data_IF_575086021221
#
_entry.id   IF_575086021221
#
_cell.length_a   1.000
_cell.length_b   1.000
_cell.length_c   1.000
_cell.angle_alpha   90.00
_cell.angle_beta   90.00
_cell.angle_gamma   90.00
#
_symmetry.space_group_name_H-M   'P 1'
#
loop_
_entity.id
_entity.type
_entity.pdbx_description
1 polymer ?
#
# COMPACT_ATOMS: atom_id res chain seq x y z
N UNK A 1 -1.53 9.65 16.98
CA UNK A 1 -0.43 9.09 16.60
C UNK A 1 -0.29 9.15 14.52
N UNK A 2 -1.94 8.82 14.03
CA UNK A 2 -1.51 8.79 12.87
C UNK A 2 -1.48 10.24 12.07
N UNK A 3 -1.96 11.25 12.56
CA UNK A 3 -1.82 12.64 12.62
C UNK A 3 -0.49 12.94 12.38
N UNK A 4 0.48 12.73 13.49
CA UNK A 4 1.96 12.79 14.11
C UNK A 4 2.66 12.26 12.67
N UNK A 5 2.63 11.04 12.42
CA UNK A 5 3.41 10.02 11.30
C UNK A 5 3.05 10.74 10.14
N UNK A 6 1.94 11.12 9.70
CA UNK A 6 1.98 11.43 8.79
C UNK A 6 2.12 13.26 8.22
N UNK A 7 2.25 13.75 9.48
CA UNK A 7 2.93 15.18 9.81
C UNK A 7 4.61 15.25 9.48
N UNK A 8 5.01 14.13 9.90
CA UNK A 8 6.48 13.84 10.08
C UNK A 8 6.98 13.23 8.56
N UNK A 9 5.95 12.52 7.97
CA UNK A 9 6.22 12.15 6.59
C UNK A 9 6.20 13.14 5.91
N UNK A 10 5.24 14.12 5.89
CA UNK A 10 5.06 15.21 4.97
C UNK A 10 6.45 15.98 5.51
N UNK A 11 7.02 16.50 6.19
CA UNK A 11 7.81 17.18 6.98
C UNK A 11 9.44 16.22 5.89
N UNK A 12 9.67 14.87 5.98
CA UNK A 12 10.42 14.28 5.56
C UNK A 12 10.51 14.60 3.94
N UNK A 13 9.35 14.48 2.74
CA UNK A 13 8.86 14.47 1.85
C UNK A 13 9.58 16.44 1.89
N UNK A 14 9.30 17.01 2.41
CA UNK A 14 10.04 18.54 2.47
C UNK A 14 11.11 18.90 2.61
N UNK A 15 11.61 17.88 3.75
CA UNK A 15 13.24 18.08 3.80
C UNK A 15 14.66 17.24 2.64
N UNK A 16 13.73 16.50 1.94
CA UNK A 16 14.51 16.14 0.45
C UNK A 16 14.41 17.22 -0.50
N UNK A 17 13.67 18.05 -0.73
CA UNK A 17 14.16 19.32 -1.31
C UNK A 17 15.00 19.97 -1.24
N UNK A 18 15.64 19.23 -0.16
CA UNK A 18 17.39 20.63 0.12
C UNK A 18 18.51 19.70 0.27
N UNK A 19 18.24 18.28 0.11
CA UNK A 19 18.99 17.32 0.81
C UNK A 19 19.68 16.63 -0.69
N UNK A 20 21.10 16.89 -1.02
CA UNK A 20 21.78 16.32 -2.10
C UNK A 20 23.02 15.00 -1.86
N UNK A 21 23.00 14.77 -0.78
CA UNK A 21 23.74 13.79 -0.09
C UNK A 21 22.99 12.19 -0.19
N UNK A 22 23.47 11.45 -1.18
CA UNK A 22 22.81 10.02 -0.94
C UNK A 22 22.29 9.25 -0.36
N UNK A 23 23.37 9.40 1.23
CA UNK A 23 22.79 8.74 2.17
C UNK A 23 21.91 9.37 3.15
N UNK A 24 21.82 10.52 3.34
CA UNK A 24 21.06 11.48 3.46
C UNK A 24 19.64 11.48 2.75
N UNK A 25 19.28 11.10 1.44
CA UNK A 25 18.28 10.54 1.25
C UNK A 25 17.81 9.54 1.23
N UNK A 26 18.64 8.35 1.25
CA UNK A 26 18.22 6.82 1.43
C UNK A 26 17.84 6.72 3.08
N UNK A 27 18.46 7.83 4.07
CA UNK A 27 17.78 7.79 5.79
C UNK A 27 16.43 8.26 5.71
N UNK A 28 16.39 9.11 4.88
CA UNK A 28 15.21 10.17 4.78
C UNK A 28 13.99 9.09 4.11
N UNK A 29 14.21 9.19 2.96
CA UNK A 29 13.12 7.70 2.75
C UNK A 29 12.80 6.64 3.62
N UNK A 30 13.82 5.96 4.19
CA UNK A 30 13.47 5.03 5.17
C UNK A 30 12.78 5.51 6.03
N UNK A 31 13.23 6.50 6.95
CA UNK A 31 12.02 6.51 7.66
C UNK A 31 11.06 7.44 7.63
N UNK A 32 10.96 8.22 6.53
CA UNK A 32 9.60 8.46 5.69
C UNK A 32 8.54 6.99 5.31
N UNK A 33 9.43 5.98 5.26
CA UNK A 33 8.53 4.88 4.56
C UNK A 33 7.81 4.54 5.71
N UNK A 34 9.26 4.39 6.96
CA UNK A 34 8.65 3.77 8.18
C UNK A 34 7.43 4.25 8.90
N UNK A 35 7.54 6.23 8.80
CA UNK A 35 6.24 6.54 9.12
C UNK A 35 5.31 6.61 8.59
N UNK A 36 5.27 6.35 7.04
CA UNK A 36 3.66 5.75 6.06
C UNK A 36 3.05 4.59 6.53
N UNK A 37 4.35 3.82 7.11
CA UNK A 37 3.33 2.40 7.53
C UNK A 37 2.84 2.51 8.63
N UNK A 38 3.47 3.61 9.82
CA UNK A 38 2.43 3.95 11.11
C UNK A 38 1.03 4.36 10.51
N UNK A 39 1.33 5.39 9.77
CA UNK A 39 0.13 5.95 9.38
C UNK A 39 -1.07 5.11 8.95
N UNK A 40 -0.66 4.23 8.01
CA UNK A 40 -1.44 3.36 7.43
C UNK A 40 -1.94 1.79 8.02
N UNK A 41 -1.27 1.97 9.10
CA UNK A 41 -1.59 1.02 10.11
C UNK A 41 -2.50 1.66 11.33
N UNK A 42 -1.86 2.50 11.75
CA UNK A 42 -2.61 3.19 12.71
C UNK A 42 -4.10 3.80 12.36
N UNK A 43 -4.25 4.27 10.85
CA UNK A 43 -5.83 5.33 10.34
C UNK A 43 -6.51 3.35 10.16
N UNK A 44 -5.57 2.20 9.43
CA UNK A 44 -6.68 0.95 10.06
C UNK A 44 -7.21 0.71 10.94
N UNK A 45 -6.22 0.74 12.26
CA UNK A 45 -6.56 0.45 13.50
C UNK A 45 -8.17 1.58 13.94
N UNK A 46 -7.70 2.82 13.86
CA UNK A 46 -9.07 3.87 14.05
C UNK A 46 -10.06 3.50 13.37
N UNK A 47 -10.22 3.12 12.21
CA UNK A 47 -11.24 2.80 10.85
C UNK A 47 -11.82 1.27 11.94
N UNK A 48 -11.33 0.78 11.58
CA UNK A 48 -11.80 -0.86 12.31
C UNK A 48 -12.39 -0.84 13.65
N UNK A 49 -11.24 -0.15 14.62
CA UNK A 49 -11.78 -0.32 16.10
C UNK A 49 -12.59 0.91 16.47
N UNK A 50 -12.33 2.07 16.43
CA UNK A 50 -12.92 2.78 16.52
C UNK A 50 -14.01 3.38 16.13
N UNK A 51 -14.19 3.51 14.65
CA UNK A 51 -15.17 3.63 13.84
C UNK A 51 -16.31 2.54 13.70
N UNK A 52 -15.72 1.21 13.89
CA UNK A 52 -16.53 -0.10 14.17
C UNK A 52 -17.03 -0.05 11.86
N UNK A 53 -16.21 0.79 10.87
CA UNK A 53 -16.69 0.68 9.40
C UNK A 53 -15.93 -0.64 8.46
N UNK A 54 -16.09 -1.82 9.28
CA UNK A 54 -15.47 -2.71 8.42
C UNK A 54 -15.38 -2.63 6.77
N UNK A 55 -16.42 -1.95 6.58
CA UNK A 55 -16.96 -1.79 4.99
C UNK A 55 -15.94 -1.11 4.68
N UNK A 56 -15.89 0.19 4.92
CA UNK A 56 -14.75 1.16 4.92
C UNK A 56 -13.31 0.79 4.85
N UNK A 57 -12.71 -0.03 4.99
CA UNK A 57 -11.55 -0.55 5.18
C UNK A 57 -10.78 -0.89 3.46
N UNK A 58 -11.54 -0.73 2.54
CA UNK A 58 -11.26 -1.36 1.20
C UNK A 58 -10.98 0.25 0.87
N UNK A 59 -11.95 1.09 0.87
CA UNK A 59 -11.84 3.08 0.63
C UNK A 59 -10.76 3.48 0.96
N UNK A 60 -10.31 2.97 2.41
CA UNK A 60 -8.91 3.80 2.80
C UNK A 60 -7.80 3.31 1.94
N UNK A 61 -8.24 1.65 1.50
CA UNK A 61 -6.44 1.10 1.10
C UNK A 61 -6.87 1.93 0.08
N UNK A 62 -8.27 2.03 -0.83
CA UNK A 62 -7.83 2.63 -2.36
C UNK A 62 -7.44 3.94 -2.24
N UNK A 63 -7.59 4.70 -0.63
CA UNK A 63 -6.67 6.02 -1.01
C UNK A 63 -4.91 5.51 -1.50
N UNK A 64 -4.59 4.77 -0.77
CA UNK A 64 -3.20 4.47 -1.19
C UNK A 64 -3.08 4.48 -2.65
N UNK A 65 -3.79 3.66 -3.56
CA UNK A 65 -3.62 3.58 -4.78
C UNK A 65 -3.89 4.99 -5.36
N UNK A 66 -4.79 6.15 -5.23
CA UNK A 66 -5.12 7.31 -5.83
C UNK A 66 -3.54 8.26 -5.58
N UNK A 67 -3.32 8.05 -4.24
CA UNK A 67 -2.35 8.74 -3.90
C UNK A 67 -0.75 8.47 -5.33
N UNK A 68 -0.46 7.30 -5.13
CA UNK A 68 0.59 6.95 -5.92
C UNK A 68 0.07 7.53 -7.62
N UNK A 69 -0.78 7.30 -8.05
CA UNK A 69 -1.91 8.01 -9.73
C UNK A 69 -1.36 9.51 -8.98
N UNK A 70 -1.60 10.44 -8.25
CA UNK A 70 -2.28 11.61 -7.98
C UNK A 70 -0.32 12.08 -7.85
N UNK A 71 0.63 11.54 -7.25
CA UNK A 71 1.96 12.06 -7.29
C UNK A 71 2.48 11.57 -8.46
N UNK A 72 2.41 10.56 -9.12
CA UNK A 72 2.98 10.18 -10.02
C UNK A 72 2.58 11.49 -11.55
N UNK A 73 1.44 11.30 -11.72
CA UNK A 73 0.76 12.47 -12.79
C UNK A 73 1.36 14.02 -12.29
N UNK A 74 1.00 14.38 -11.01
CA UNK A 74 2.02 15.28 -10.06
C UNK A 74 3.60 15.46 -10.80
N UNK A 75 4.10 14.66 -10.65
CA UNK A 75 5.64 14.32 -10.97
C UNK A 75 5.83 14.60 -12.35
N UNK A 76 4.89 13.97 -13.14
CA UNK A 76 5.18 14.03 -15.00
C UNK A 76 4.68 15.60 -15.27
N UNK A 77 3.97 16.11 -15.11
CA UNK A 77 3.36 17.70 -14.93
C UNK A 77 4.50 18.40 -14.32
N UNK A 78 5.51 18.10 -13.65
CA UNK A 78 6.49 18.80 -12.69
C UNK A 78 7.03 18.82 -13.80
N UNK A 79 7.68 18.32 -14.60
CA UNK A 79 8.69 17.29 -15.25
C UNK A 79 8.04 18.67 -16.77
N UNK A 80 6.90 18.56 -17.01
CA UNK A 80 6.49 19.05 -18.55
C UNK A 80 6.55 20.52 -18.32
N UNK A 81 6.59 21.33 -17.25
CA UNK A 81 6.41 22.40 -16.59
C UNK A 81 8.04 23.16 -16.42
N UNK A 82 9.09 22.02 -16.72
CA UNK A 82 10.28 21.87 -16.39
C UNK A 82 10.48 22.73 -14.92
N UNK A 83 9.85 22.34 -13.86
CA UNK A 83 10.62 22.40 -12.62
C UNK A 83 11.01 21.87 -11.92
N UNK A 84 12.07 22.16 -11.42
CA UNK A 84 13.43 21.52 -10.62
C UNK A 84 12.78 20.39 -9.76
N UNK A 85 14.04 19.79 -9.38
CA UNK A 85 13.44 18.56 -8.79
C UNK A 85 13.41 19.17 -7.08
N UNK A 86 13.78 20.21 -6.38
CA UNK A 86 13.21 21.04 -5.45
C UNK A 86 11.60 21.27 -5.25
N UNK A 87 11.71 21.57 -6.42
CA UNK A 87 10.27 22.39 -6.59
C UNK A 87 9.05 21.35 -6.69
N UNK A 88 9.37 20.16 -6.87
CA UNK A 88 8.78 18.99 -7.50
C UNK A 88 8.53 18.61 -5.83
N UNK A 89 9.33 18.31 -4.92
CA UNK A 89 9.49 17.78 -4.06
C UNK A 89 8.72 18.52 -2.88
N UNK A 90 8.95 20.02 -3.14
CA UNK A 90 7.62 20.84 -2.28
C UNK A 90 6.95 20.48 -2.97
N UNK A 91 6.45 20.89 -4.13
CA UNK A 91 4.91 20.77 -4.63
C UNK A 91 4.23 19.20 -3.98
N UNK A 92 4.68 18.07 -4.41
CA UNK A 92 4.31 16.89 -3.52
C UNK A 92 4.41 16.83 -1.70
N UNK A 93 5.27 17.62 -0.88
CA UNK A 93 4.84 18.03 0.56
C UNK A 93 4.03 18.78 0.86
N UNK A 94 3.13 19.72 -0.18
CA UNK A 94 2.19 20.61 -0.53
C UNK A 94 0.66 20.03 -0.30
N UNK A 95 1.18 19.04 -1.32
CA UNK A 95 -0.53 18.27 -2.27
C UNK A 95 -0.55 17.33 -0.85
N UNK A 96 0.44 16.77 -0.08
CA UNK A 96 0.37 15.67 0.78
C UNK A 96 -0.49 16.66 2.46
N UNK A 97 0.27 17.55 2.38
CA UNK A 97 -0.16 19.04 3.58
C UNK A 97 -1.44 18.99 3.23
N UNK A 98 -2.49 19.48 2.50
CA UNK A 98 -3.41 19.73 1.68
C UNK A 98 -4.42 18.86 2.12
N UNK A 99 -4.01 17.58 1.88
CA UNK A 99 -4.63 16.43 1.66
C UNK A 99 -4.57 15.77 3.38
N UNK A 100 -3.71 16.30 4.07
CA UNK A 100 -3.79 15.76 5.38
C UNK A 100 -4.79 16.74 5.98
N UNK A 101 -4.70 18.03 5.94
CA UNK A 101 -5.65 19.59 6.20
C UNK A 101 -7.04 19.46 5.79
N UNK A 102 -7.18 18.40 5.20
CA UNK A 102 -8.99 18.34 4.42
C UNK A 102 -9.36 16.93 5.27
N UNK A 103 -8.29 15.74 5.67
CA UNK A 103 -8.22 14.77 6.77
C UNK A 103 -8.77 15.17 8.04
N UNK A 104 -7.86 15.99 8.67
CA UNK A 104 -8.11 16.17 10.03
C UNK A 104 -8.99 16.41 10.74
N UNK A 105 -10.24 17.14 9.74
CA UNK A 105 -11.56 17.75 10.32
C UNK A 105 -12.36 16.00 10.97
N UNK A 106 -11.88 15.46 9.91
CA UNK A 106 -12.76 14.08 10.27
C UNK A 106 -11.85 12.86 11.09
N UNK A 107 -10.49 13.16 10.79
CA UNK A 107 -9.95 12.48 12.17
C UNK A 107 -10.27 12.83 13.37
N UNK A 108 -10.77 14.10 13.63
CA UNK A 108 -10.95 14.86 14.92
C UNK A 108 -12.47 13.96 15.65
N UNK A 109 -12.91 14.11 14.69
CA UNK A 109 -14.53 13.92 15.03
C UNK A 109 -14.48 12.48 15.93
N UNK A 110 -14.92 12.63 17.03
CA UNK A 110 -15.07 11.89 17.99
C UNK A 110 -16.21 10.89 17.36
N UNK A 111 -15.46 9.48 17.80
CA UNK A 111 -16.44 8.42 17.64
C UNK A 111 -18.08 8.56 18.06
N UNK A 112 -19.12 9.03 16.93
CA UNK A 112 -20.67 8.96 17.36
C UNK A 112 -20.86 7.72 18.26
N UNK A 113 -21.12 7.49 19.93
CA UNK A 113 -21.37 6.80 20.68
C UNK A 113 -21.72 5.65 20.51
N UNK A 114 -21.19 4.31 19.92
CA UNK A 114 -20.98 3.04 19.31
C UNK A 114 -21.57 2.01 20.65
N UNK A 115 -22.46 1.91 20.52
CA UNK A 115 -23.61 0.33 21.59
C UNK A 115 -22.23 0.00 21.11
N UNK A 116 -21.28 -0.67 22.25
CA UNK A 116 -20.71 -1.76 22.12
C UNK A 116 -21.57 -3.45 22.08
N UNK A 117 -21.65 -3.70 20.54
CA UNK A 117 -21.93 -4.68 20.05
C UNK A 117 -21.10 -5.93 21.05
N UNK A 118 -20.93 -6.14 21.75
CA UNK A 118 -20.22 -7.30 22.49
C UNK A 118 -20.17 -8.69 21.23
N UNK A 119 -19.56 -8.67 20.57
CA UNK A 119 -19.94 -9.80 20.07
C UNK A 119 -18.45 -10.22 20.21
N UNK A 120 -18.73 -11.28 21.63
CA UNK A 120 -18.00 -12.40 21.64
C UNK A 120 -17.96 -13.47 21.16
N UNK A 121 -17.68 -13.70 20.00
CA UNK A 121 -16.94 -14.52 19.20
C UNK A 121 -16.20 -15.41 19.65
N UNK A 122 -17.16 -15.93 20.25
CA UNK A 122 -16.64 -17.76 20.90
C UNK A 122 -16.18 -18.59 20.22
N UNK A 123 -15.02 -18.10 19.48
CA UNK A 123 -13.77 -19.00 19.04
C UNK A 123 -13.56 -20.16 19.54
N UNK A 124 -14.01 -21.19 19.51
CA UNK A 124 -13.70 -22.69 20.13
C UNK A 124 -11.94 -22.59 20.29
N UNK A 125 -10.69 -22.67 20.98
CA UNK A 125 -9.42 -22.94 20.99
C UNK A 125 -8.78 -23.58 19.66
N UNK A 126 -8.90 -23.32 18.69
CA UNK A 126 -7.84 -24.22 17.79
C UNK A 126 -7.05 -24.48 18.29
N UNK A 127 -6.38 -26.04 17.97
CA UNK A 127 -5.12 -26.17 18.53
C UNK A 127 -3.82 -25.33 17.94
N UNK A 128 -3.26 -25.02 19.19
CA UNK A 128 -1.93 -23.74 19.21
C UNK A 128 -0.96 -24.30 18.06
N UNK A 129 -1.28 -25.21 17.62
CA UNK A 129 0.04 -25.50 16.74
C UNK A 129 -0.55 -25.57 15.01
N UNK A 130 -1.82 -25.38 14.93
CA UNK A 130 -2.09 -25.86 13.87
C UNK A 130 -1.94 -23.92 13.54
N UNK A 131 -2.84 -23.11 14.35
CA UNK A 131 -2.38 -21.55 13.99
C UNK A 131 -1.53 -21.14 13.54
N UNK A 132 -0.54 -20.91 14.95
CA UNK A 132 0.62 -20.91 14.64
C UNK A 132 1.29 -20.77 13.42
N UNK A 133 1.20 -22.35 12.38
CA UNK A 133 1.49 -22.73 11.19
C UNK A 133 0.89 -21.71 10.13
N UNK A 134 -1.10 -21.84 10.36
CA UNK A 134 -1.41 -20.51 9.51
C UNK A 134 -1.12 -19.04 9.75
N UNK A 135 -0.60 -18.49 10.82
CA UNK A 135 0.57 -17.19 11.07
C UNK A 135 1.06 -17.13 10.27
N UNK A 136 2.71 -18.30 10.27
CA UNK A 136 3.74 -18.53 9.57
C UNK A 136 3.16 -18.01 8.21
N UNK A 137 2.79 -19.49 7.76
CA UNK A 137 2.20 -19.35 6.16
C UNK A 137 1.58 -17.56 6.02
N UNK A 138 0.50 -17.33 6.66
CA UNK A 138 0.20 -16.59 5.66
C UNK A 138 1.44 -15.04 5.72
N UNK A 139 2.17 -15.15 6.66
CA UNK A 139 3.57 -14.24 6.42
C UNK A 139 4.56 -14.05 5.54
N UNK A 140 4.77 -15.43 5.49
CA UNK A 140 5.65 -15.98 4.21
C UNK A 140 5.03 -15.43 3.14
N UNK A 141 3.69 -15.87 2.76
CA UNK A 141 3.01 -15.59 1.83
C UNK A 141 3.16 -14.13 1.63
N UNK A 142 2.82 -13.10 2.52
CA UNK A 142 2.52 -11.93 2.37
C UNK A 142 3.91 -11.26 2.11
N UNK A 143 4.99 -11.56 2.80
CA UNK A 143 5.90 -11.17 2.67
C UNK A 143 6.80 -11.63 1.08
N UNK A 144 6.53 -12.25 0.65
CA UNK A 144 6.61 -13.11 -0.89
C UNK A 144 6.07 -12.10 -1.64
N UNK A 145 4.69 -11.86 -1.90
CA UNK A 145 3.70 -10.61 -2.35
C UNK A 145 4.81 -9.65 -2.30
N UNK A 146 5.20 -8.47 -1.30
CA UNK A 146 5.86 -7.62 -1.12
C UNK A 146 6.85 -7.40 -1.87
N UNK A 147 7.82 -8.90 -1.89
CA UNK A 147 9.35 -8.62 -2.47
C UNK A 147 8.66 -9.02 -4.18
N UNK A 148 7.77 -9.25 -4.75
CA UNK A 148 6.86 -9.56 -6.02
C UNK A 148 6.56 -8.10 -6.64
N UNK A 149 5.97 -7.53 -5.80
CA UNK A 149 5.71 -6.38 -6.42
C UNK A 149 6.84 -5.18 -6.73
N UNK A 150 7.51 -5.15 -5.29
CA UNK A 150 8.57 -4.30 -5.55
C UNK A 150 10.17 -4.29 -6.37
N UNK A 151 10.04 -5.43 -6.89
CA UNK A 151 10.51 -5.83 -8.18
C UNK A 151 10.04 -4.61 -9.17
N UNK A 152 8.53 -5.15 -9.63
CA UNK A 152 8.03 -4.13 -10.94
C UNK A 152 8.25 -2.88 -10.57
N UNK A 153 7.94 -2.64 -8.78
CA UNK A 153 8.01 -1.26 -9.03
C UNK A 153 9.40 -0.59 -9.09
N UNK A 154 10.58 -1.05 -9.03
CA UNK A 154 11.82 -0.78 -9.05
C UNK A 154 12.37 -0.82 -10.33
N UNK A 155 12.27 -1.74 -10.90
CA UNK A 155 12.72 -2.08 -12.44
C UNK A 155 11.42 -1.74 -13.82
N UNK A 156 10.79 -1.95 -13.64
CA UNK A 156 9.58 -1.65 -14.89
C UNK A 156 9.94 -0.02 -15.42
N UNK A 157 10.20 1.15 -14.59
CA UNK A 157 10.34 2.45 -15.43
C UNK A 157 12.29 2.15 -16.06
N UNK A 158 12.88 1.17 -15.07
CA UNK A 158 14.23 1.44 -15.61
C UNK A 158 14.01 0.34 -16.87
N UNK A 159 13.40 -0.46 -16.77
CA UNK A 159 12.95 -1.15 -18.51
C UNK A 159 12.98 -0.17 -19.45
N UNK A 160 12.31 0.83 -19.48
CA UNK A 160 11.84 1.50 -20.29
C UNK A 160 12.45 2.58 -20.87
N UNK A 161 13.48 3.32 -19.81
CA UNK A 161 14.50 4.33 -19.91
C UNK A 161 15.05 3.51 -20.98
N UNK A 162 15.87 2.35 -21.04
CA UNK A 162 16.59 2.13 -22.04
C UNK A 162 16.00 1.73 -23.32
N UNK A 163 14.21 1.27 -23.59
CA UNK A 163 14.01 1.00 -25.12
C UNK A 163 13.14 1.65 -25.20
N UNK A 164 12.20 2.88 -24.84
CA UNK A 164 11.25 3.55 -25.42
C UNK A 164 11.43 5.30 -24.70
N UNK A 165 12.20 5.51 -25.64
CA UNK A 165 12.19 7.39 -25.42
C UNK A 165 11.05 7.99 -25.47
N UNK A 166 9.90 7.59 -26.04
CA UNK A 166 8.86 7.85 -26.45
C UNK A 166 7.39 8.53 -25.36
N UNK A 167 7.66 7.74 -24.25
CA UNK A 167 6.90 7.66 -22.95
C UNK A 167 7.72 7.83 -21.89
N UNK A 168 7.00 8.92 -21.18
CA UNK A 168 8.04 9.14 -19.82
C UNK A 168 7.31 7.74 -18.45
N UNK A 169 8.13 7.39 -18.25
CA UNK A 169 8.39 6.20 -17.32
C UNK A 169 7.40 6.53 -16.03
N UNK A 170 7.32 7.79 -15.68
CA UNK A 170 6.47 8.29 -14.82
C UNK A 170 4.80 7.68 -15.09
N UNK A 171 4.23 7.44 -16.04
CA UNK A 171 2.87 7.44 -16.00
C UNK A 171 2.71 5.99 -16.04
N UNK A 172 3.61 4.99 -15.72
CA UNK A 172 3.52 3.70 -15.71
C UNK A 172 3.38 3.64 -13.94
N UNK A 173 4.05 4.07 -13.08
CA UNK A 173 3.65 4.28 -12.14
C UNK A 173 2.02 5.42 -11.71
N UNK A 174 1.65 6.17 -12.21
CA UNK A 174 0.16 6.63 -12.58
C UNK A 174 -0.50 5.17 -12.61
N UNK A 175 -0.43 4.63 -13.98
CA UNK A 175 -1.12 3.15 -14.41
C UNK A 175 -1.07 2.16 -13.05
N UNK A 176 -0.18 2.08 -12.35
CA UNK A 176 -0.19 0.94 -10.86
C UNK A 176 -1.18 1.96 -10.60
N UNK A 177 -0.90 2.87 -9.79
CA UNK A 177 -1.62 3.96 -8.74
C UNK A 177 -3.31 3.55 -9.13
N UNK A 178 -3.57 3.83 -10.84
CA UNK A 178 -4.93 3.54 -10.89
C UNK A 178 -5.69 2.73 -11.40
N UNK A 179 -4.39 0.82 -11.18
CA UNK A 179 -5.09 -0.15 -11.38
C UNK A 179 -5.31 -0.49 -9.68
N UNK A 180 -4.74 0.06 -8.72
CA UNK A 180 -4.48 -0.46 -7.04
C UNK A 180 -6.09 0.21 -6.55
N UNK A 181 -6.08 1.77 -7.05
CA UNK A 181 -7.12 2.46 -6.22
C UNK A 181 -8.86 1.25 -6.14
N UNK A 182 -9.03 0.79 -7.10
CA UNK A 182 -10.06 0.14 -7.84
C UNK A 182 -10.11 -1.54 -7.01
N UNK A 183 -8.76 -1.80 -7.37
CA UNK A 183 -8.39 -3.02 -7.03
C UNK A 183 -9.01 -3.40 -5.38
N UNK A 184 -8.95 -2.50 -4.41
CA UNK A 184 -9.49 -2.70 -3.06
C UNK A 184 -10.44 -3.16 -2.96
N UNK A 185 -11.69 -2.41 -3.27
CA UNK A 185 -13.19 -2.83 -3.57
C UNK A 185 -13.51 -3.70 -4.78
N UNK A 186 -12.76 -4.34 -5.55
CA UNK A 186 -12.68 -5.48 -6.40
C UNK A 186 -12.65 -6.62 -5.61
N UNK A 187 -11.18 -6.89 -5.03
CA UNK A 187 -10.87 -8.00 -4.08
C UNK A 187 -11.82 -7.87 -2.89
N UNK A 188 -12.42 -7.19 -1.87
CA UNK A 188 -12.77 -7.23 -1.09
C UNK A 188 -14.19 -7.71 -1.58
N UNK A 189 -15.30 -7.54 -2.30
CA UNK A 189 -15.63 -8.60 -3.14
C UNK A 189 -15.84 -9.75 -3.43
N UNK A 190 -14.66 -9.86 -4.13
CA UNK A 190 -14.31 -11.43 -4.58
C UNK A 190 -14.17 -12.64 -3.31
N UNK A 191 -13.35 -11.40 -2.12
CA UNK A 191 -13.60 -12.18 -1.11
C UNK A 191 -15.15 -12.88 -0.57
N UNK A 192 -15.83 -12.03 -0.19
CA UNK A 192 -16.91 -12.82 0.09
C UNK A 192 -17.69 -13.45 -0.78
N UNK A 193 -17.65 -13.49 -2.38
CA UNK A 193 -17.96 -14.83 -3.17
C UNK A 193 -17.14 -15.85 -3.38
N UNK A 194 -15.67 -15.92 -3.07
CA UNK A 194 -14.68 -17.04 -3.77
C UNK A 194 -14.52 -17.53 -2.00
N UNK A 195 -14.39 -16.81 -0.82
CA UNK A 195 -13.81 -16.73 0.50
C UNK A 195 -12.38 -16.75 0.36
N UNK A 196 -11.45 -16.41 1.62
CA UNK A 196 -9.94 -16.00 1.68
C UNK A 196 -9.05 -16.72 0.87
N UNK A 197 -9.11 -17.71 0.88
CA UNK A 197 -7.71 -18.95 0.13
C UNK A 197 -8.20 -18.80 -1.26
N UNK A 198 -9.20 -18.95 -1.87
CA UNK A 198 -9.39 -18.50 -3.24
C UNK A 198 -8.96 -17.25 -3.31
N UNK A 199 -9.38 -16.23 -3.21
CA UNK A 199 -9.06 -14.76 -3.62
C UNK A 199 -7.66 -14.52 -3.09
N UNK A 200 -7.10 -14.68 -2.17
CA UNK A 200 -5.48 -14.86 -2.07
C UNK A 200 -4.86 -15.47 -3.30
N UNK A 201 -4.76 -16.69 -3.71
CA UNK A 201 -4.26 -17.53 -4.58
C UNK A 201 -4.85 -16.97 -6.00
N UNK A 202 -5.52 -16.54 -6.10
CA UNK A 202 -6.15 -16.27 -7.73
C UNK A 202 -5.53 -14.43 -7.96
N UNK A 203 -5.63 -13.93 -6.64
CA UNK A 203 -4.67 -12.48 -6.40
C UNK A 203 -2.83 -12.49 -6.51
N UNK A 204 -2.53 -13.78 -6.13
CA UNK A 204 -1.26 -13.75 -6.72
C UNK A 204 -0.84 -14.37 -7.55
N UNK A 205 -1.61 -15.16 -8.25
CA UNK A 205 -1.31 -15.69 -9.40
C UNK A 205 -0.92 -14.65 -10.86
N UNK A 206 -2.41 -13.97 -10.41
CA UNK A 206 -2.11 -12.71 -11.26
C UNK A 206 -0.94 -11.37 -11.05
N UNK A 207 -0.52 -11.51 -9.82
CA UNK A 207 0.70 -10.65 -9.88
C UNK A 207 1.63 -11.15 -9.98
N UNK A 208 2.15 -12.46 -10.12
CA UNK A 208 3.24 -13.39 -10.53
C UNK A 208 3.15 -12.99 -12.39
N UNK A 209 1.86 -13.42 -12.76
CA UNK A 209 1.75 -13.56 -13.65
C UNK A 209 2.26 -11.70 -14.18
N UNK A 210 1.53 -10.79 -13.81
CA UNK A 210 2.34 -9.26 -14.04
C UNK A 210 3.72 -8.96 -13.84
N UNK A 211 4.40 -10.09 -12.59
CA UNK A 211 5.81 -9.53 -12.37
C UNK A 211 6.69 -10.58 -13.64
N UNK A 212 6.10 -11.45 -14.37
CA UNK A 212 7.10 -12.56 -15.31
C UNK A 212 6.67 -11.45 -16.89
N UNK A 213 5.71 -10.58 -17.23
CA UNK A 213 5.13 -9.94 -18.11
C UNK A 213 6.39 -9.41 -18.65
N UNK A 214 7.10 -8.56 -17.75
CA UNK A 214 8.39 -7.60 -18.20
C UNK A 214 10.10 -8.35 -19.04
N UNK A 215 9.92 -9.74 -18.21
CA UNK A 215 10.98 -10.45 -18.78
C UNK A 215 10.60 -11.47 -20.29
N UNK A 216 9.55 -11.42 -20.20
CA UNK A 216 9.11 -12.13 -21.48
C UNK A 216 9.04 -11.01 -22.96
N UNK A 217 8.80 -9.95 -22.65
CA UNK A 217 9.10 -8.49 -23.49
C UNK A 217 9.43 -7.34 -23.22
N UNK A 218 10.33 -6.45 -23.41
CA UNK A 218 10.58 -5.10 -23.17
C UNK A 218 9.96 -4.49 -23.83
N UNK A 219 8.31 -4.87 -24.87
CA UNK A 219 7.56 -3.96 -25.24
C UNK A 219 6.95 -3.18 -24.75
N UNK A 220 6.23 -1.58 -24.80
CA UNK A 220 5.16 -1.17 -23.87
C UNK A 220 4.08 -1.65 -23.79
N UNK A 221 3.75 -2.72 -24.37
CA UNK A 221 2.03 -3.12 -23.73
C UNK A 221 2.71 -4.22 -22.74
N UNK A 222 3.87 -5.17 -22.44
CA UNK A 222 3.76 -5.81 -21.72
C UNK A 222 4.21 -5.01 -20.69
N UNK A 223 5.23 -3.78 -20.62
CA UNK A 223 5.03 -2.88 -19.13
C UNK A 223 3.94 -2.32 -18.56
N UNK A 224 3.10 -2.05 -19.79
CA UNK A 224 1.86 -1.88 -19.54
C UNK A 224 0.74 -2.54 -18.49
N UNK A 225 0.97 -3.57 -18.90
CA UNK A 225 0.27 -5.22 -18.33
C UNK A 225 0.59 -5.60 -17.33
N UNK A 226 1.65 -5.22 -17.40
CA UNK A 226 3.01 -5.77 -15.51
C UNK A 226 2.43 -4.87 -14.84
N UNK A 227 2.39 -3.09 -15.23
CA UNK A 227 1.65 -2.40 -14.34
C UNK A 227 0.37 -2.15 -13.49
N UNK A 228 -0.36 -2.71 -14.91
CA UNK A 228 -1.71 -2.99 -14.67
C UNK A 228 -2.21 -3.96 -13.78
N UNK A 229 -1.74 -5.09 -13.83
CA UNK A 229 -1.49 -6.42 -12.82
C UNK A 229 -0.97 -6.12 -11.75
N UNK A 230 -0.12 -6.16 -11.68
CA UNK A 230 0.40 -5.76 -10.29
C UNK A 230 -0.41 -4.99 -9.20
N UNK A 231 -0.12 -3.46 -10.11
CA UNK A 231 -0.92 -2.47 -9.03
C UNK A 231 -2.56 -2.89 -8.86
N UNK A 232 -3.31 -3.71 -9.53
CA UNK A 232 -4.66 -4.52 -9.20
C UNK A 232 -4.68 -5.33 -8.37
N UNK A 233 -2.64 -6.58 -8.08
CA UNK A 233 -2.94 -6.88 -7.40
C UNK A 233 -2.13 -6.53 -5.93
N UNK A 234 -1.52 -5.78 -5.92
CA UNK A 234 -0.88 -4.87 -4.59
C UNK A 234 -1.55 -4.62 -3.93
N UNK A 235 -2.41 -3.91 -3.84
CA UNK A 235 -3.70 -3.10 -2.37
C UNK A 235 -4.49 -4.43 -2.08
N UNK A 236 -5.00 -5.01 -3.35
CA UNK A 236 -5.61 -6.44 -2.95
C UNK A 236 -5.20 -7.30 -2.78
N UNK A 237 -3.97 -7.65 -2.50
CA UNK A 237 -3.40 -8.58 -1.11
C UNK A 237 -3.27 -8.22 0.34
N UNK A 238 -3.11 -6.86 0.29
CA UNK A 238 -3.12 -5.94 1.84
C UNK A 238 -5.04 -6.37 2.19
N UNK A 239 -5.57 -6.08 1.19
CA UNK A 239 -6.95 -5.92 1.49
C UNK A 239 -7.56 -7.45 1.44
N UNK A 240 -6.79 -8.43 1.02
CA UNK A 240 -7.64 -9.87 1.55
C UNK A 240 -6.25 -10.39 2.75
N UNK A 241 -5.80 -10.04 2.94
CA UNK A 241 -4.59 -10.47 4.03
C UNK A 241 -5.07 -10.16 5.38
N UNK A 242 -5.04 -8.89 5.48
CA UNK A 242 -4.96 -7.53 6.77
C UNK A 242 -6.09 -8.14 7.70
N UNK A 243 -7.60 -8.52 7.03
CA UNK A 243 -8.52 -8.85 7.96
C UNK A 243 -8.60 -10.04 8.81
N UNK A 244 -7.31 -11.39 7.80
CA UNK A 244 -7.10 -12.76 8.49
C UNK A 244 -6.10 -12.25 9.72
N UNK A 245 -5.02 -11.55 8.38
CA UNK A 245 -4.32 -11.33 10.09
C UNK A 245 -4.39 -10.90 11.44
N UNK A 246 -5.74 -10.07 11.33
CA UNK A 246 -6.29 -9.31 12.72
C UNK A 246 -7.10 -10.99 13.68
N UNK A 247 -7.72 -11.60 12.37
CA UNK A 247 -8.38 -12.78 13.23
C UNK A 247 -7.44 -13.68 13.87
N UNK A 248 -6.28 -13.62 13.14
CA UNK A 248 -5.17 -15.06 13.92
C UNK A 248 -4.46 -14.21 14.78
N UNK A 249 -4.59 -12.54 14.95
CA UNK A 249 -3.47 -11.45 16.26
C UNK A 249 -4.18 -12.11 17.58
N UNK A 250 -5.45 -12.87 18.12
CA UNK A 250 -5.79 -13.28 19.59
C UNK A 250 -5.14 -14.57 19.78
N UNK A 251 -3.98 -15.46 18.60
CA UNK A 251 -3.96 -16.31 18.74
C UNK A 251 -2.46 -16.68 18.80
N UNK A 252 -1.89 -15.89 18.66
CA UNK A 252 -0.51 -15.61 18.04
C UNK A 252 0.31 -14.51 19.95
N UNK A 253 1.34 -15.28 20.20
CA UNK A 253 1.86 -14.55 21.42
C UNK A 253 3.14 -12.57 20.82
N UNK A 254 2.54 -12.66 19.24
CA UNK A 254 3.24 -11.23 18.69
C UNK A 254 2.02 -10.29 17.73
N UNK A 255 2.65 -9.39 17.62
CA UNK A 255 1.50 -8.41 17.08
C UNK A 255 1.50 -8.68 15.54
N UNK A 256 0.52 -9.79 14.77
CA UNK A 256 0.53 -9.89 13.62
C UNK A 256 0.52 -9.02 12.36
N UNK A 257 -0.01 -7.75 12.39
CA UNK A 257 -0.08 -7.31 11.34
C UNK A 257 0.91 -5.98 11.35
N UNK A 258 1.68 -5.66 12.69
CA UNK A 258 2.78 -5.02 12.54
C UNK A 258 4.06 -6.18 11.78
N UNK A 259 4.41 -7.55 12.51
CA UNK A 259 5.17 -8.71 11.74
C UNK A 259 4.72 -8.43 9.68
N UNK A 260 3.45 -8.39 9.49
CA UNK A 260 2.89 -8.60 8.20
C UNK A 260 3.58 -6.79 7.18
N UNK A 261 3.50 -6.22 7.97
CA UNK A 261 3.35 -4.82 7.55
C UNK A 261 5.07 -4.60 7.25
N UNK A 262 6.38 -4.74 8.62
CA UNK A 262 7.68 -4.99 8.13
C UNK A 262 7.99 -5.95 7.21
N UNK A 263 7.62 -6.88 7.43
CA UNK A 263 8.17 -8.33 6.06
C UNK A 263 7.80 -8.01 4.99
N UNK A 264 7.05 -7.20 4.13
CA UNK A 264 6.10 -6.81 2.83
C UNK A 264 6.83 -5.71 2.72
N UNK A 265 7.51 -4.88 3.72
CA UNK A 265 8.78 -3.42 3.72
C UNK A 265 9.87 -3.76 3.39
N UNK A 266 10.24 -5.44 3.79
CA UNK A 266 11.85 -6.14 3.83
C UNK A 266 11.66 -6.99 2.23
N UNK A 267 10.21 -7.37 1.72
CA UNK A 267 10.55 -7.80 0.67
C UNK A 267 10.14 -7.49 -0.34
#
# INVERSE_FOLDING_TARGET
>A
LSIISAGLTIASLALLAWVSSPWTIITLRAVAGALSAITLIAGSLWLLEHMGHHHGAPLLYAGVGLGIFISAEGIALGHALSLTSQQIWLLCALCAGLLLALAIRWLLTPPAALVRASHVETSLPASGSDTRRAAWRLLMVYGLAGFGYIITATYLPLFLSGSLQSVDPVHLWALFGLAAAPSCLIWHKLVLKWGYRQALTRNLLVQALGVILPACSASLLFCVLSALLVGFTFMGTVTIALPKAKSLSHQVSFNMIAAMTALYGVG
#
